data_IF_015599694918
#
_entry.id   IF_015599694918
#
_cell.length_a   1.000
_cell.length_b   1.000
_cell.length_c   1.000
_cell.angle_alpha   90.00
_cell.angle_beta   90.00
_cell.angle_gamma   90.00
#
_symmetry.space_group_name_H-M   'P 1'
#
loop_
_entity.id
_entity.type
_entity.pdbx_description
1 polymer ?
#
# COMPACT_ATOMS: atom_id res chain seq x y z
N UNK A 1 4.91 12.40 18.56
CA UNK A 1 4.02 11.32 18.06
C UNK A 1 3.09 11.32 19.12
N UNK A 2 2.22 10.71 18.89
CA UNK A 2 1.07 9.71 19.79
C UNK A 2 0.76 7.91 19.15
N UNK A 3 0.85 7.47 19.91
CA UNK A 3 1.55 6.00 20.28
C UNK A 3 -0.47 5.67 19.40
N UNK A 4 0.01 4.60 18.56
CA UNK A 4 -1.10 3.87 18.17
C UNK A 4 -2.05 2.75 18.96
N UNK A 5 -2.88 2.68 19.32
CA UNK A 5 -3.41 1.10 19.68
C UNK A 5 -3.98 0.64 19.13
N UNK A 6 -5.02 1.03 18.20
CA UNK A 6 -5.45 0.16 17.14
C UNK A 6 -6.08 0.99 15.86
N UNK A 7 -6.06 0.00 14.80
CA UNK A 7 -6.27 0.52 13.58
C UNK A 7 -7.56 -0.34 13.62
N UNK A 8 -9.02 0.48 13.06
CA UNK A 8 -10.24 -0.16 12.26
C UNK A 8 -10.50 0.60 10.95
N UNK A 9 -10.58 -0.56 9.46
CA UNK A 9 -11.01 -0.62 8.72
C UNK A 9 -12.47 -0.24 8.74
N UNK A 10 -12.99 1.04 8.23
CA UNK A 10 -14.29 1.23 7.95
C UNK A 10 -14.68 1.52 6.60
N UNK A 11 -15.55 1.20 6.52
CA UNK A 11 -16.59 1.27 4.86
C UNK A 11 -18.02 2.38 5.04
N UNK A 12 -17.65 3.75 4.79
CA UNK A 12 -18.22 4.43 5.43
C UNK A 12 -19.69 4.67 4.30
N UNK A 13 -21.00 3.95 4.91
CA UNK A 13 -21.97 3.62 3.76
C UNK A 13 -22.49 5.70 3.02
N UNK A 14 -22.45 6.29 4.29
CA UNK A 14 -22.34 8.14 3.89
C UNK A 14 -21.71 8.24 2.67
N UNK A 15 -20.30 8.07 2.81
CA UNK A 15 -19.53 9.04 1.63
C UNK A 15 -19.32 7.90 0.98
N UNK A 16 -19.69 6.69 0.58
CA UNK A 16 -19.51 5.34 -0.27
C UNK A 16 -18.11 5.00 -0.37
N UNK A 17 -17.26 5.22 0.87
CA UNK A 17 -15.89 5.07 0.44
C UNK A 17 -15.19 4.47 1.97
N UNK A 18 -14.12 3.93 1.61
CA UNK A 18 -13.33 3.34 2.28
C UNK A 18 -12.76 4.34 3.19
N UNK A 19 -12.40 3.96 4.89
CA UNK A 19 -11.67 4.95 5.41
C UNK A 19 -11.43 4.13 6.55
N UNK A 20 -9.64 4.53 7.42
CA UNK A 20 -8.94 4.17 8.50
C UNK A 20 -9.06 4.62 9.58
N UNK A 21 -10.04 4.28 10.72
CA UNK A 21 -9.50 5.18 12.03
C UNK A 21 -8.68 4.62 13.09
N UNK A 22 -7.85 5.53 13.73
CA UNK A 22 -6.33 5.42 14.58
C UNK A 22 -7.14 5.51 16.06
N UNK A 23 -6.90 4.54 16.70
CA UNK A 23 -7.04 4.73 18.52
C UNK A 23 -5.68 5.45 18.70
N UNK A 24 -5.53 6.60 19.08
CA UNK A 24 -4.59 6.98 19.82
C UNK A 24 -4.87 7.19 20.84
N UNK A 25 -2.97 7.08 21.93
CA UNK A 25 -3.49 7.32 23.39
C UNK A 25 -1.85 8.18 23.26
N UNK A 26 -2.24 8.78 24.33
CA UNK A 26 -0.87 9.49 25.03
C UNK A 26 -1.06 10.22 25.88
N UNK A 27 0.11 10.62 27.00
CA UNK A 27 -0.02 11.35 28.19
C UNK A 27 -1.69 11.40 28.79
N UNK A 28 -2.51 10.92 28.91
CA UNK A 28 -3.58 10.88 29.51
C UNK A 28 -4.79 11.44 28.70
N UNK A 29 -4.93 10.94 27.24
CA UNK A 29 -5.54 11.70 26.67
C UNK A 29 -5.84 10.38 25.39
N UNK A 30 -7.22 9.62 25.43
CA UNK A 30 -7.21 8.88 24.35
C UNK A 30 -7.83 9.90 23.10
N UNK A 31 -7.35 9.67 21.86
CA UNK A 31 -8.00 10.36 20.76
C UNK A 31 -7.79 10.04 19.30
N UNK A 32 -9.33 10.13 18.89
CA UNK A 32 -9.59 9.48 17.53
C UNK A 32 -9.60 9.88 16.26
N UNK A 33 -8.32 9.45 15.60
CA UNK A 33 -7.85 10.16 14.02
C UNK A 33 -8.61 9.73 12.88
N UNK A 34 -9.38 9.57 12.05
CA UNK A 34 -9.88 9.10 10.99
C UNK A 34 -9.47 9.43 9.67
N UNK A 35 -9.05 8.59 8.60
CA UNK A 35 -8.52 9.24 7.36
C UNK A 35 -9.30 8.77 6.07
N UNK A 36 -9.64 8.55 5.16
CA UNK A 36 -10.41 8.10 3.82
C UNK A 36 -8.89 7.56 3.22
N UNK A 37 -9.18 6.25 2.56
CA UNK A 37 -8.39 5.59 1.74
C UNK A 37 -8.77 4.72 0.68
N UNK A 38 -8.29 4.34 -0.13
CA UNK A 38 -8.96 4.54 -1.52
C UNK A 38 -9.62 3.05 -1.81
N UNK A 39 -9.17 2.45 -1.42
CA UNK A 39 -10.10 0.62 -1.41
C UNK A 39 -9.38 0.13 0.14
N UNK A 40 -10.56 -1.36 0.49
CA UNK A 40 -10.19 -2.22 1.17
C UNK A 40 -8.43 -2.51 1.37
N UNK A 41 -7.95 -2.82 -0.32
CA UNK A 41 -6.56 -3.53 -0.03
C UNK A 41 -5.61 -2.21 0.92
N UNK A 42 -5.98 -1.10 0.52
CA UNK A 42 -4.92 -0.24 1.07
C UNK A 42 -5.34 0.02 2.69
N UNK A 43 -6.37 -0.55 2.87
CA UNK A 43 -6.90 -0.70 4.42
C UNK A 43 -6.26 -1.55 5.11
N UNK A 44 -5.95 -2.82 4.31
CA UNK A 44 -5.36 -4.42 4.40
C UNK A 44 -3.99 -4.08 5.48
N UNK A 45 -3.12 -3.36 4.45
CA UNK A 45 -2.17 -3.29 3.94
C UNK A 45 -1.51 -1.95 4.96
N UNK A 46 -2.24 -0.99 5.68
CA UNK A 46 -1.74 -0.59 6.75
C UNK A 46 -2.15 -1.70 8.23
N UNK A 47 -3.79 -2.20 8.29
CA UNK A 47 -3.57 -2.96 9.43
C UNK A 47 -2.11 -4.12 9.37
N UNK A 48 -1.60 -4.43 8.64
CA UNK A 48 -0.86 -5.71 8.55
C UNK A 48 0.33 -5.16 8.75
N UNK A 49 1.09 -3.69 8.25
CA UNK A 49 2.19 -2.74 8.59
C UNK A 49 1.88 -2.52 9.96
N UNK A 50 0.65 -2.51 10.97
CA UNK A 50 0.67 -2.11 11.83
C UNK A 50 0.74 -3.36 13.16
N UNK A 51 0.50 -4.49 12.35
CA UNK A 51 0.36 -6.01 13.22
C UNK A 51 1.75 -6.37 13.27
N UNK A 52 2.90 -6.37 11.94
CA UNK A 52 4.09 -6.74 11.52
C UNK A 52 4.94 -5.98 12.64
N UNK A 53 4.84 -4.14 12.93
CA UNK A 53 5.55 -3.69 13.36
C UNK A 53 5.92 -3.40 15.16
N UNK A 54 7.11 -3.45 15.91
CA UNK A 54 7.35 -3.32 16.70
C UNK A 54 6.81 -2.22 17.26
N UNK A 55 6.86 -1.36 16.56
CA UNK A 55 6.18 0.04 17.56
C UNK A 55 5.56 0.76 16.11
N UNK A 56 4.30 1.63 16.56
CA UNK A 56 3.41 2.38 15.64
C UNK A 56 3.24 3.77 16.54
N UNK A 57 2.98 4.64 16.15
CA UNK A 57 3.09 6.08 16.09
C UNK A 57 2.91 7.06 15.00
N UNK A 58 1.97 8.05 15.34
CA UNK A 58 1.44 9.20 14.81
C UNK A 58 1.60 10.43 14.90
N UNK A 59 2.21 11.05 13.67
CA UNK A 59 2.51 12.65 13.70
C UNK A 59 1.32 13.69 13.55
N UNK A 60 0.59 14.35 14.38
CA UNK A 60 -0.45 15.16 13.99
C UNK A 60 0.17 16.05 13.16
N UNK A 61 1.60 16.75 13.17
CA UNK A 61 1.95 17.88 12.32
C UNK A 61 1.72 17.58 11.25
N UNK A 62 2.51 16.39 10.88
CA UNK A 62 3.16 15.78 9.24
C UNK A 62 1.64 15.08 8.93
N UNK A 63 0.87 14.30 9.92
CA UNK A 63 -0.17 13.66 9.31
C UNK A 63 0.40 12.09 8.65
N UNK A 64 2.05 11.95 9.36
CA UNK A 64 1.88 10.46 8.85
C UNK A 64 2.23 9.39 9.93
N UNK A 65 2.11 8.14 9.28
CA UNK A 65 1.86 7.13 10.44
C UNK A 65 3.40 6.39 9.85
N UNK A 66 3.92 6.39 11.20
CA UNK A 66 5.33 5.30 11.56
C UNK A 66 5.19 3.86 11.94
N UNK A 67 5.76 3.67 11.25
CA UNK A 67 5.76 1.76 11.74
C UNK A 67 7.24 1.72 11.73
N UNK A 68 7.68 1.16 13.06
CA UNK A 68 8.92 0.68 13.21
C UNK A 68 8.92 -0.50 13.62
N UNK A 69 10.03 -1.36 12.69
CA UNK A 69 10.15 -2.79 13.09
C UNK A 69 11.50 -2.96 13.73
N UNK A 70 11.85 -3.75 14.66
CA UNK A 70 12.99 -4.59 14.97
C UNK A 70 13.74 -5.60 14.37
N UNK A 71 14.52 -4.89 13.54
CA UNK A 71 15.53 -5.94 12.69
C UNK A 71 16.24 -6.74 13.87
N UNK A 72 16.29 -7.72 14.01
CA UNK A 72 17.10 -8.69 14.77
C UNK A 72 18.38 -8.10 14.45
N UNK A 73 19.11 -7.81 14.87
CA UNK A 73 20.62 -7.36 14.41
C UNK A 73 21.01 -8.70 13.84
N UNK A 74 21.32 -8.01 12.60
CA UNK A 74 21.97 -8.96 11.71
C UNK A 74 23.45 -8.80 11.50
N UNK A 75 23.94 -9.44 12.60
CA UNK A 75 25.54 -10.02 12.77
C UNK A 75 26.04 -9.91 12.35
N UNK A 76 27.24 -9.24 11.87
CA UNK A 76 27.90 -8.59 10.47
C UNK A 76 28.64 -9.62 9.95
N UNK A 77 28.17 -10.88 9.05
CA UNK A 77 28.83 -11.57 7.84
C UNK A 77 28.89 -10.82 6.50
N UNK A 78 29.46 -9.73 6.27
CA UNK A 78 29.45 -8.85 4.97
C UNK A 78 30.49 -10.13 4.36
N UNK A 79 30.08 -11.16 4.01
CA UNK A 79 30.85 -11.85 3.00
C UNK A 79 30.47 -10.99 1.56
N UNK A 80 30.55 -10.31 1.23
CA UNK A 80 31.04 -10.02 -0.35
C UNK A 80 31.76 -10.75 -1.04
N UNK A 81 31.09 -11.90 -2.00
CA UNK A 81 31.49 -12.19 -3.36
C UNK A 81 30.25 -12.55 -4.44
N UNK A 82 30.51 -11.92 -5.70
CA UNK A 82 30.61 -11.97 -7.03
C UNK A 82 29.85 -11.37 -7.91
N UNK A 83 30.09 -10.64 -9.16
CA UNK A 83 29.39 -10.18 -9.94
C UNK A 83 29.29 -11.27 -10.85
N UNK A 84 27.96 -11.29 -11.14
CA UNK A 84 27.85 -12.19 -12.23
C UNK A 84 27.26 -11.07 -13.44
N UNK A 85 27.72 -9.90 -14.10
CA UNK A 85 27.17 -9.39 -15.58
C UNK A 85 26.56 -11.15 -16.25
N UNK A 86 25.43 -10.76 -16.97
CA UNK A 86 25.02 -10.89 -17.60
C UNK A 86 24.78 -10.39 -18.81
N UNK A 87 25.72 -10.59 -19.77
CA UNK A 87 25.69 -9.81 -21.13
C UNK A 87 25.36 -10.85 -21.91
N UNK A 88 24.57 -10.44 -22.44
CA UNK A 88 24.02 -10.69 -24.12
C UNK A 88 22.88 -11.57 -24.24
N UNK A 89 22.09 -10.84 -24.96
CA UNK A 89 21.47 -11.18 -26.15
C UNK A 89 20.29 -10.22 -26.71
N UNK A 90 20.44 -9.48 -27.42
CA UNK A 90 20.07 -8.61 -28.24
C UNK A 90 19.01 -9.45 -29.38
N UNK A 91 17.64 -9.84 -28.99
CA UNK A 91 16.78 -9.84 -30.26
C UNK A 91 15.58 -9.42 -30.85
N UNK A 92 16.17 -8.08 -31.26
CA UNK A 92 15.27 -7.34 -32.12
C UNK A 92 14.38 -8.00 -33.23
N UNK A 93 13.19 -8.61 -33.23
CA UNK A 93 12.24 -8.61 -34.83
C UNK A 93 11.21 -8.68 -34.21
N UNK A 94 10.57 -7.54 -35.03
CA UNK A 94 9.46 -7.29 -36.04
C UNK A 94 7.65 -7.53 -35.21
N UNK A 95 7.83 -5.72 -35.15
CA UNK A 95 6.25 -5.43 -34.98
C UNK A 95 5.63 -5.47 -36.56
N UNK A 96 4.35 -6.82 -36.74
CA UNK A 96 3.72 -6.83 -37.36
C UNK A 96 2.42 -5.75 -37.88
N UNK A 97 2.29 -4.52 -38.56
CA UNK A 97 1.05 -3.86 -38.33
C UNK A 97 0.15 -4.48 -39.60
N UNK A 98 -0.97 -4.20 -39.04
CA UNK A 98 -2.10 -4.34 -40.23
C UNK A 98 -2.66 -5.13 -40.93
N UNK A 99 -4.19 -5.44 -40.17
CA UNK A 99 -5.28 -5.57 -41.46
C UNK A 99 -6.89 -6.01 -40.91
N UNK A 100 -7.57 -5.05 -40.67
CA UNK A 100 -8.93 -4.81 -40.84
C UNK A 100 -10.06 -6.13 -40.73
N UNK A 101 -11.00 -5.40 -40.18
CA UNK A 101 -12.28 -5.68 -41.23
C UNK A 101 -13.67 -5.03 -40.09
N UNK A 102 -13.86 -3.60 -40.41
CA UNK A 102 -15.36 -3.31 -40.04
C UNK A 102 -16.39 -4.78 -40.47
N UNK A 103 -17.34 -4.13 -39.30
CA UNK A 103 -18.98 -4.66 -40.03
C UNK A 103 -19.58 -3.96 -38.81
N UNK A 104 -20.39 -3.03 -38.89
CA UNK A 104 -20.98 -2.15 -38.98
C UNK A 104 -22.48 -3.26 -38.66
N UNK A 105 -23.45 -2.38 -38.02
CA UNK A 105 -24.89 -2.75 -37.93
C UNK A 105 -25.80 -4.31 -36.95
N UNK A 106 -26.30 -4.17 -36.30
CA UNK A 106 -27.70 -4.28 -36.10
C UNK A 106 -28.22 -3.34 -35.04
N UNK A 107 -29.06 -2.31 -35.78
CA UNK A 107 -30.10 -1.57 -34.98
C UNK A 107 -31.13 -2.67 -35.37
N UNK A 108 -31.98 -2.15 -34.44
CA UNK A 108 -33.44 -2.16 -34.92
C UNK A 108 -34.53 -3.64 -34.30
N UNK A 109 -35.05 -3.13 -33.51
CA UNK A 109 -36.95 -2.64 -33.08
C UNK A 109 -37.50 -4.07 -32.42
N UNK A 110 -38.61 -3.95 -31.68
CA UNK A 110 -39.65 -3.04 -31.39
C UNK A 110 -39.82 -3.25 -29.89
#
# INVERSE_FOLDING_TARGET
MLAIHGLKCIYDTGARGWAVELALSGEGEEAVRRFDVDGPDDAEMLIEAFDESTSSSFDPATGEIVFAYEYAELDGDEDEDDESEEDGDEDEEEVAEDETSEDEDKKVKA
#
